data_IF_577246276094
#
_entry.id   IF_577246276094
#
_cell.length_a   1.000
_cell.length_b   1.000
_cell.length_c   1.000
_cell.angle_alpha   90.00
_cell.angle_beta   90.00
_cell.angle_gamma   90.00
#
_symmetry.space_group_name_H-M   'P 1'
#
loop_
_entity.id
_entity.type
_entity.pdbx_description
1 polymer ?
#
# COMPACT_ATOMS: atom_id res chain seq x y z
N UNK A 1 19.16 -15.22 -12.34
CA UNK A 1 18.85 -14.20 -10.72
C UNK A 1 20.24 -13.76 -10.58
N UNK A 2 21.19 -12.52 -11.17
CA UNK A 2 22.74 -12.49 -10.38
C UNK A 2 22.23 -11.50 -9.76
N UNK A 3 22.83 -11.98 -8.19
CA UNK A 3 23.32 -11.20 -6.96
C UNK A 3 23.57 -11.79 -5.67
N UNK A 4 24.38 -11.14 -5.26
CA UNK A 4 24.72 -11.72 -3.57
C UNK A 4 23.17 -12.50 -2.82
N UNK A 5 22.97 -13.75 -2.23
CA UNK A 5 22.04 -14.24 -1.27
C UNK A 5 21.44 -13.00 -0.63
N UNK A 6 22.23 -12.02 0.43
CA UNK A 6 21.86 -10.92 1.12
C UNK A 6 20.82 -10.07 0.12
N UNK A 7 21.67 -9.57 -1.26
CA UNK A 7 21.21 -8.40 -2.00
C UNK A 7 19.57 -8.88 -2.59
N UNK A 8 19.25 -10.48 -2.79
CA UNK A 8 18.20 -11.04 -3.07
C UNK A 8 17.08 -11.39 -2.19
N UNK A 9 17.57 -11.59 -0.74
CA UNK A 9 16.78 -11.19 0.33
C UNK A 9 16.44 -10.08 0.97
N UNK A 10 17.32 -8.84 0.28
CA UNK A 10 17.23 -7.35 1.11
C UNK A 10 15.59 -7.01 -0.37
N UNK A 11 16.35 -6.93 -1.58
CA UNK A 11 15.39 -6.43 -2.68
C UNK A 11 13.78 -7.55 -3.02
N UNK A 12 13.87 -8.91 -3.07
CA UNK A 12 13.06 -9.44 -3.38
C UNK A 12 12.18 -9.56 -2.39
N UNK A 13 12.63 -10.36 -1.13
CA UNK A 13 11.96 -10.92 -0.15
C UNK A 13 11.55 -9.91 0.44
N UNK A 14 12.43 -8.83 0.88
CA UNK A 14 11.91 -8.10 1.86
C UNK A 14 11.10 -6.74 1.17
N UNK A 15 10.98 -6.58 0.58
CA UNK A 15 10.05 -6.18 -1.05
C UNK A 15 8.63 -6.71 -0.59
N UNK A 16 8.30 -7.65 -0.76
CA UNK A 16 7.24 -9.06 -0.72
C UNK A 16 6.74 -8.84 1.19
N UNK A 17 7.14 -8.45 1.91
CA UNK A 17 6.75 -8.40 3.20
C UNK A 17 6.37 -6.75 2.87
N UNK A 18 7.01 -5.87 2.60
CA UNK A 18 6.71 -4.79 2.73
C UNK A 18 4.77 -4.44 1.93
N UNK A 19 5.14 -5.23 0.89
CA UNK A 19 3.73 -5.19 0.16
C UNK A 19 2.47 -5.53 1.27
N UNK A 20 2.87 -7.41 1.68
CA UNK A 20 1.67 -7.56 2.71
C UNK A 20 1.63 -6.59 4.11
N UNK A 21 2.37 -5.94 4.48
CA UNK A 21 2.02 -4.66 5.54
C UNK A 21 1.11 -3.58 5.00
N UNK A 22 1.60 -3.10 3.32
CA UNK A 22 0.78 -2.18 2.72
C UNK A 22 -0.35 -2.78 2.77
N UNK A 23 -0.93 -4.18 2.60
CA UNK A 23 -2.29 -4.58 2.76
C UNK A 23 -2.86 -4.44 3.89
N UNK A 24 -2.31 -5.40 4.68
CA UNK A 24 -2.91 -4.66 6.37
C UNK A 24 -3.19 -3.71 6.86
N UNK A 25 -2.08 -2.61 6.30
CA UNK A 25 -2.21 -0.96 6.64
C UNK A 25 -3.73 -0.81 5.80
N UNK A 26 -3.87 -1.08 4.45
CA UNK A 26 -5.24 -0.69 3.97
C UNK A 26 -6.57 -1.52 4.49
N UNK A 27 -5.81 -2.59 5.07
CA UNK A 27 -7.61 -3.02 5.84
C UNK A 27 -7.80 -2.35 7.10
N UNK A 28 -6.75 -1.74 7.64
CA UNK A 28 -6.88 -1.26 9.30
C UNK A 28 -6.83 0.22 9.27
N UNK A 29 -6.62 0.30 8.52
CA UNK A 29 -6.55 2.32 8.30
C UNK A 29 -8.13 2.84 7.49
N UNK A 30 -8.12 2.29 6.57
CA UNK A 30 -9.34 2.53 5.28
C UNK A 30 -10.51 1.73 5.38
N UNK A 31 -10.52 0.60 6.61
CA UNK A 31 -11.76 -0.91 6.83
C UNK A 31 -11.77 -0.54 5.49
N UNK A 32 -11.49 -1.15 4.83
CA UNK A 32 -11.64 -1.84 3.50
C UNK A 32 -12.59 -2.96 3.97
N UNK A 33 -12.37 -3.71 4.49
CA UNK A 33 -12.96 -5.24 5.23
C UNK A 33 -14.65 -5.33 5.17
N UNK A 34 -15.13 -3.88 5.47
CA UNK A 34 -16.54 -3.70 6.04
C UNK A 34 -17.55 -3.48 5.27
N UNK A 35 -17.48 -5.10 4.83
CA UNK A 35 -19.06 -5.17 3.32
C UNK A 35 -20.56 -4.67 3.94
N UNK A 36 -20.93 -3.58 4.34
CA UNK A 36 -21.81 -2.87 4.95
C UNK A 36 -23.36 -3.14 4.02
N UNK A 37 -23.24 -2.54 2.66
CA UNK A 37 -24.11 -2.63 1.60
C UNK A 37 -24.46 -3.72 0.89
N UNK A 38 -26.02 -3.98 0.69
CA UNK A 38 -26.76 -5.03 0.37
C UNK A 38 -26.08 -5.31 -0.95
N UNK A 39 -25.40 -4.31 -1.80
CA UNK A 39 -25.19 -4.48 -3.16
C UNK A 39 -24.00 -5.11 -3.32
N UNK A 40 -23.85 -5.86 -4.11
CA UNK A 40 -21.93 -6.16 -4.28
C UNK A 40 -21.29 -5.54 -4.80
N UNK A 41 -22.03 -4.49 -5.92
CA UNK A 41 -21.20 -3.15 -6.98
C UNK A 41 -20.94 -2.56 -6.09
N UNK A 42 -21.82 -1.59 -5.19
CA UNK A 42 -21.01 -0.83 -4.18
C UNK A 42 -20.05 -1.17 -3.02
N UNK A 43 -20.08 -2.61 -2.60
CA UNK A 43 -18.92 -3.04 -1.76
C UNK A 43 -17.14 -2.70 -2.98
N UNK A 44 -17.57 -3.46 -4.21
CA UNK A 44 -16.59 -3.64 -5.34
C UNK A 44 -16.09 -1.80 -5.33
N UNK A 45 -17.37 -1.00 -5.84
CA UNK A 45 -16.52 0.43 -6.02
C UNK A 45 -16.03 1.31 -4.30
N UNK A 46 -16.59 0.64 -3.79
CA UNK A 46 -15.58 1.55 -2.01
C UNK A 46 -14.70 0.80 -1.96
N UNK A 47 -14.35 -1.13 -2.31
CA UNK A 47 -12.91 -1.08 -2.25
C UNK A 47 -11.97 -0.91 -3.16
N UNK A 48 -12.29 -0.03 -5.05
CA UNK A 48 -11.49 0.55 -5.84
C UNK A 48 -11.16 2.03 -5.32
N UNK A 49 -12.12 2.89 -4.56
CA UNK A 49 -11.75 3.85 -3.63
C UNK A 49 -10.17 3.69 -2.80
N UNK A 50 -10.63 2.66 -1.81
CA UNK A 50 -9.36 2.56 -0.94
C UNK A 50 -8.23 2.06 -1.48
N UNK A 51 -8.12 1.47 -2.58
CA UNK A 51 -6.98 1.14 -3.02
C UNK A 51 -6.47 2.45 -3.85
N UNK A 52 -6.89 2.92 -4.87
CA UNK A 52 -6.33 4.63 -4.81
C UNK A 52 -5.91 5.01 -4.14
N UNK A 53 -6.68 5.70 -2.69
CA UNK A 53 -5.57 6.22 -1.90
C UNK A 53 -4.52 5.67 -1.23
N UNK A 54 -4.50 4.09 -1.39
CA UNK A 54 -3.26 3.31 -0.79
C UNK A 54 -2.56 3.40 -1.72
N UNK A 55 -2.49 3.80 -3.17
CA UNK A 55 -1.43 3.34 -4.37
C UNK A 55 -1.08 4.90 -4.05
N UNK A 56 -1.75 6.24 -3.80
CA UNK A 56 -1.33 7.47 -3.69
C UNK A 56 -0.79 8.21 -2.07
N UNK A 57 -0.77 7.40 -1.11
CA UNK A 57 -0.20 7.27 0.07
C UNK A 57 1.44 7.20 -0.27
N UNK A 58 2.47 6.62 -0.62
CA UNK A 58 3.51 6.08 -1.08
C UNK A 58 3.82 7.58 -1.56
N UNK A 59 3.14 7.90 -2.66
CA UNK A 59 3.65 9.47 -3.60
C UNK A 59 2.84 10.79 -2.60
N UNK A 60 2.73 10.63 -1.55
CA UNK A 60 2.00 11.96 -1.17
C UNK A 60 3.51 11.81 0.21
N UNK A 61 3.81 10.69 0.77
CA UNK A 61 4.92 11.04 1.62
C UNK A 61 6.47 10.90 1.13
N UNK A 62 6.29 10.97 0.04
CA UNK A 62 7.95 11.42 -1.40
C UNK A 62 7.57 13.02 -1.60
N UNK A 63 6.41 13.14 -1.64
CA UNK A 63 6.77 14.62 -1.88
C UNK A 63 6.66 15.13 -0.86
N UNK A 64 6.28 14.97 0.47
CA UNK A 64 6.50 15.47 1.98
C UNK A 64 7.52 15.45 2.22
N UNK A 65 8.64 14.67 1.91
CA UNK A 65 10.05 13.99 2.34
C UNK A 65 10.94 15.31 1.55
N UNK A 66 10.77 15.74 0.05
CA UNK A 66 11.13 16.29 -0.35
C UNK A 66 11.02 17.71 -0.42
N UNK A 67 9.45 17.98 -0.04
CA UNK A 67 9.46 19.52 0.87
C UNK A 67 10.28 19.91 2.38
N UNK A 68 10.36 18.60 3.30
CA UNK A 68 11.53 19.21 4.01
C UNK A 68 12.82 18.88 4.10
N UNK A 69 13.50 18.16 2.67
CA UNK A 69 14.72 18.68 1.94
C UNK A 69 15.20 19.83 1.60
N UNK A 70 13.99 20.46 1.53
CA UNK A 70 14.07 21.93 0.87
C UNK A 70 13.71 23.31 1.91
N UNK A 71 13.77 23.01 3.53
CA UNK A 71 13.03 23.65 3.93
C UNK A 71 14.34 23.98 5.17
#
# INVERSE_FOLDING_TARGET
MTGTPKALYETIYCARGQMENRIKAHKLHLASDRTSCSKATANQFRLLIHNRCLLAAPHLARLGAEGVVLA
#
